data_IF_461919968562
#
_entry.id   IF_461919968562
#
_cell.length_a   1.000
_cell.length_b   1.000
_cell.length_c   1.000
_cell.angle_alpha   90.00
_cell.angle_beta   90.00
_cell.angle_gamma   90.00
#
_symmetry.space_group_name_H-M   'P 1'
#
loop_
_entity.id
_entity.type
_entity.pdbx_description
1 polymer ?
#
# COMPACT_ATOMS: atom_id res chain seq x y z
N UNK A 1 5.81 8.74 -5.39
CA UNK A 1 4.82 8.19 -4.23
C UNK A 1 5.61 6.90 -3.70
N UNK A 2 6.36 6.39 -2.72
CA UNK A 2 6.62 5.20 -2.43
C UNK A 2 5.95 4.47 -1.96
N UNK A 3 5.37 3.24 -2.57
CA UNK A 3 4.10 2.21 -2.53
C UNK A 3 5.31 1.07 -1.59
N UNK A 4 6.56 0.71 -1.21
CA UNK A 4 6.98 -0.05 -0.41
C UNK A 4 6.57 0.65 0.98
N UNK A 5 7.21 1.71 1.68
CA UNK A 5 6.56 2.13 3.02
C UNK A 5 5.19 1.72 3.28
N UNK A 6 4.41 3.34 1.71
CA UNK A 6 2.70 3.20 2.27
C UNK A 6 2.09 1.59 2.58
N UNK A 7 2.61 0.83 1.55
CA UNK A 7 1.82 -0.74 2.34
C UNK A 7 1.80 -1.40 3.50
N UNK A 8 3.11 -1.08 3.52
CA UNK A 8 3.89 -1.66 4.85
C UNK A 8 3.01 -0.78 6.32
N UNK A 9 3.32 0.27 6.22
CA UNK A 9 2.20 1.24 6.39
C UNK A 9 1.34 1.16 7.26
N UNK A 10 0.33 0.87 6.13
CA UNK A 10 -0.89 0.54 6.36
C UNK A 10 -1.47 -0.75 6.46
N UNK A 11 -0.85 -1.54 5.86
CA UNK A 11 -0.74 -3.18 6.55
C UNK A 11 -0.71 -3.09 8.32
N UNK A 12 0.68 -2.98 8.53
CA UNK A 12 0.36 -2.27 10.17
C UNK A 12 -0.29 -1.59 11.09
N UNK A 13 -0.78 -0.88 10.05
CA UNK A 13 -1.82 0.04 10.80
C UNK A 13 -3.36 -0.85 10.93
N UNK A 14 -3.44 -1.51 9.61
CA UNK A 14 -4.51 -2.47 10.12
C UNK A 14 -4.21 -3.90 10.76
N UNK A 15 -3.50 -3.66 11.45
CA UNK A 15 -2.71 -4.71 12.09
C UNK A 15 -3.15 -6.27 11.20
N UNK A 16 -2.88 -6.14 10.07
CA UNK A 16 -2.80 -7.42 8.78
C UNK A 16 -2.12 -8.09 9.09
N UNK A 17 -1.29 -9.41 8.75
CA UNK A 17 -0.29 -9.66 7.68
C UNK A 17 -0.39 -9.69 6.77
N UNK A 18 0.58 -10.29 5.51
CA UNK A 18 0.72 -10.00 4.85
C UNK A 18 -0.30 -10.68 4.03
N UNK A 19 -0.56 -11.54 4.23
CA UNK A 19 -1.21 -13.06 3.76
C UNK A 19 -2.82 -12.31 4.03
N UNK A 20 -3.08 -11.32 5.26
CA UNK A 20 -4.49 -11.22 5.86
C UNK A 20 -4.56 -9.91 4.92
N UNK A 21 -3.83 -9.34 4.17
CA UNK A 21 -3.44 -8.03 2.97
C UNK A 21 -3.90 -8.52 2.31
N UNK A 22 -2.98 -9.73 1.68
CA UNK A 22 -3.30 -9.83 0.31
C UNK A 22 -4.82 -10.04 0.36
N UNK A 23 -5.39 -10.95 0.81
CA UNK A 23 -6.73 -11.46 0.65
C UNK A 23 -7.47 -10.30 0.72
N UNK A 24 -7.32 -9.23 1.70
CA UNK A 24 -8.30 -8.03 1.55
C UNK A 24 -7.95 -7.27 0.22
N UNK A 25 -6.95 -7.53 -0.12
CA UNK A 25 -6.79 -6.74 -1.40
C UNK A 25 -7.60 -7.53 -2.96
N UNK A 26 -7.64 -8.47 -2.62
CA UNK A 26 -7.56 -9.32 -3.49
C UNK A 26 -6.32 -10.27 -4.60
N UNK A 27 -5.50 -9.69 -3.80
CA UNK A 27 -4.00 -10.16 -4.32
C UNK A 27 -3.29 -11.28 -3.73
N UNK A 28 -2.24 -11.82 -4.65
CA UNK A 28 -1.67 -12.87 -3.75
C UNK A 28 -0.69 -12.38 -2.54
N UNK A 29 -0.39 -13.04 -2.06
CA UNK A 29 1.04 -12.94 -0.67
C UNK A 29 2.04 -12.12 -1.79
N UNK A 30 2.48 -13.37 -2.59
CA UNK A 30 3.83 -12.55 -3.46
C UNK A 30 3.83 -11.27 -4.01
N UNK A 31 2.71 -10.88 -4.32
CA UNK A 31 2.25 -9.47 -4.61
C UNK A 31 2.85 -8.74 -3.77
N UNK A 32 2.08 -8.70 -2.99
CA UNK A 32 2.43 -7.69 -1.58
C UNK A 32 3.76 -7.59 -0.84
N UNK A 33 4.63 -8.92 -1.35
CA UNK A 33 5.96 -9.44 -1.11
C UNK A 33 6.28 -8.29 -1.51
N UNK A 34 6.28 -8.13 -2.99
CA UNK A 34 6.58 -7.55 -4.18
C UNK A 34 6.49 -6.20 -3.84
N UNK A 35 5.68 -5.39 -3.38
CA UNK A 35 5.41 -4.28 -3.02
C UNK A 35 6.62 -3.50 -1.86
N UNK A 36 6.23 -4.43 -1.11
CA UNK A 36 6.81 -3.99 0.32
C UNK A 36 8.65 -3.84 0.21
N UNK A 37 9.01 -5.21 -0.79
CA UNK A 37 10.74 -4.77 -1.50
C UNK A 37 10.63 -4.45 -1.66
N UNK A 38 9.80 -3.19 -2.73
CA UNK A 38 10.05 -2.14 -3.83
C UNK A 38 10.43 -2.80 -5.16
N UNK A 39 10.60 -4.03 -5.19
CA UNK A 39 10.40 -4.61 -6.73
C UNK A 39 9.38 -4.50 -7.33
N UNK A 40 8.24 -4.01 -7.40
CA UNK A 40 7.12 -3.59 -8.60
C UNK A 40 6.12 -2.88 -7.74
N UNK A 41 5.84 -1.93 -8.57
CA UNK A 41 4.89 -0.84 -8.16
C UNK A 41 3.61 -1.73 -8.05
N UNK A 42 1.91 -1.18 -6.99
CA UNK A 42 0.93 -1.30 -7.49
C UNK A 42 0.51 -1.08 -9.20
N UNK A 43 -0.35 -1.80 -9.66
CA UNK A 43 -0.94 -1.74 -10.79
C UNK A 43 -2.16 -0.65 -10.66
N UNK A 44 -2.61 0.18 -11.57
CA UNK A 44 -3.59 1.49 -11.06
C UNK A 44 -4.70 0.97 -10.58
N UNK A 45 -5.37 -0.19 -10.55
CA UNK A 45 -6.50 -0.64 -10.20
C UNK A 45 -6.52 -0.81 -8.44
N UNK A 46 -5.07 -1.31 -7.97
CA UNK A 46 -4.53 -1.51 -7.34
C UNK A 46 -4.30 -0.44 -6.14
N UNK A 47 -3.41 0.58 -6.66
CA UNK A 47 -3.26 1.84 -6.20
C UNK A 47 -4.45 2.80 -5.75
N UNK A 48 -5.70 2.54 -6.46
CA UNK A 48 -6.44 3.31 -6.18
C UNK A 48 -7.53 2.20 -4.95
N UNK A 49 -7.45 1.15 -4.64
CA UNK A 49 -7.68 0.37 -3.47
C UNK A 49 -7.09 0.82 -2.43
N UNK A 50 -5.30 0.89 -2.65
CA UNK A 50 -4.31 1.39 -1.32
C UNK A 50 -4.78 2.74 -1.26
N UNK A 51 -5.13 3.57 -2.03
CA UNK A 51 -5.07 5.17 -1.62
C UNK A 51 -6.56 5.22 -0.87
N UNK A 52 -7.47 4.94 -1.38
CA UNK A 52 -9.05 4.47 -0.33
C UNK A 52 -8.67 4.60 0.85
N UNK A 53 -8.05 2.97 1.40
CA UNK A 53 -7.94 2.66 2.43
C UNK A 53 -6.83 3.44 2.95
N UNK A 54 -5.63 3.95 2.53
CA UNK A 54 -5.00 5.32 3.01
C UNK A 54 -5.81 6.48 3.80
N UNK A 55 -6.61 6.67 2.74
CA UNK A 55 -7.52 8.07 3.25
C UNK A 55 -8.54 7.56 4.83
N UNK A 56 -9.00 6.16 4.64
CA UNK A 56 -9.81 5.89 5.40
C UNK A 56 -8.99 6.14 6.99
N UNK A 57 -7.62 5.50 6.92
CA UNK A 57 -6.83 5.25 7.91
C UNK A 57 -5.52 6.50 8.16
N UNK A 58 -5.65 7.35 7.40
CA UNK A 58 -5.06 8.54 7.76
C UNK A 58 -3.67 8.68 7.23
N UNK A 59 -3.01 7.51 6.18
CA UNK A 59 -2.33 7.80 5.74
C UNK A 59 -1.59 9.00 4.50
N UNK A 60 -0.56 9.39 4.81
CA UNK A 60 -0.43 10.02 3.50
C UNK A 60 0.05 9.55 2.31
N UNK A 61 -0.16 9.73 1.31
CA UNK A 61 0.13 8.78 -0.28
C UNK A 61 1.16 9.85 -0.44
N UNK A 62 1.35 10.88 -0.52
CA UNK A 62 2.58 11.68 -1.14
C UNK A 62 3.26 12.02 -0.48
N UNK A 63 4.64 12.83 -0.41
CA UNK A 63 5.14 13.15 0.24
C UNK A 63 5.40 14.54 0.22
N UNK A 64 4.96 15.75 0.78
CA UNK A 64 4.52 17.10 0.44
C UNK A 64 6.02 17.63 -0.74
N UNK A 65 5.53 17.91 -1.38
CA UNK A 65 6.66 18.97 -2.66
C UNK A 65 6.59 19.98 -2.02
N UNK A 66 7.03 20.59 -2.63
CA UNK A 66 6.56 21.87 -2.69
C UNK A 66 6.55 22.43 -3.39
N UNK A 67 6.16 22.26 -3.82
CA UNK A 67 6.08 23.02 -4.90
C UNK A 67 5.34 23.37 -5.22
N UNK A 68 5.48 22.85 -5.41
CA UNK A 68 5.37 23.14 -6.09
C UNK A 68 4.85 23.65 -6.39
#
# INVERSE_FOLDING_TARGET
>A
MNFSRIVKELRTKMMLSQIEFAKKLGVSYATINRWENGHHKPVFNDQRKIAKLCKKYGIELEEKEEDK
#
